data_IF_313181509488
#
_entry.id   IF_313181509488
#
_cell.length_a   1.000
_cell.length_b   1.000
_cell.length_c   1.000
_cell.angle_alpha   90.00
_cell.angle_beta   90.00
_cell.angle_gamma   90.00
#
_symmetry.space_group_name_H-M   'P 1'
#
loop_
_entity.id
_entity.type
_entity.pdbx_description
1 polymer ?
#
# COMPACT_ATOMS: atom_id res chain seq x y z
N UNK A 1 -1.36 -15.09 3.74
CA UNK A 1 -0.10 -14.29 3.35
C UNK A 1 -0.54 -13.48 2.04
N UNK A 2 0.07 -11.99 1.86
CA UNK A 2 -0.24 -11.04 0.98
C UNK A 2 1.86 -10.98 0.48
N UNK A 3 2.33 -11.23 -0.83
CA UNK A 3 3.79 -10.32 -0.72
C UNK A 3 3.73 -9.46 -2.36
N UNK A 4 4.33 -8.02 -1.93
CA UNK A 4 4.53 -7.03 -3.43
C UNK A 4 5.76 -7.53 -3.55
N UNK A 5 5.64 -7.92 -5.09
CA UNK A 5 7.18 -8.18 -5.68
C UNK A 5 7.08 -6.74 -6.69
N UNK A 6 8.60 -6.60 -6.90
CA UNK A 6 9.10 -5.55 -8.17
C UNK A 6 9.00 -6.30 -9.61
N UNK A 7 8.93 -5.87 -11.06
CA UNK A 7 8.94 -6.01 -11.90
C UNK A 7 9.67 -7.72 -12.47
N UNK A 8 11.15 -7.81 -11.64
CA UNK A 8 11.69 -8.82 -11.84
C UNK A 8 10.86 -10.14 -10.63
N UNK A 9 10.09 -9.90 -10.11
CA UNK A 9 9.42 -11.20 -9.30
C UNK A 9 10.12 -11.07 -7.80
N UNK A 10 11.24 -9.91 -7.75
CA UNK A 10 11.90 -9.92 -6.43
C UNK A 10 10.88 -8.95 -5.22
N UNK A 11 10.97 -9.70 -3.62
CA UNK A 11 10.03 -9.41 -3.00
C UNK A 11 10.20 -8.19 -2.51
N UNK A 12 9.54 -7.34 -2.27
CA UNK A 12 9.89 -5.89 -1.27
C UNK A 12 9.26 -6.24 -0.05
N UNK A 13 7.76 -6.35 0.23
CA UNK A 13 7.33 -6.82 1.42
C UNK A 13 6.21 -7.72 1.61
N UNK A 14 6.28 -8.28 2.61
CA UNK A 14 4.80 -9.42 2.85
C UNK A 14 3.99 -8.67 4.02
N UNK A 15 2.94 -9.10 3.91
CA UNK A 15 1.62 -8.98 4.76
C UNK A 15 1.43 -9.98 5.34
N UNK A 16 1.34 -9.99 6.96
CA UNK A 16 0.81 -11.85 7.57
C UNK A 16 -0.07 -10.99 9.01
N UNK A 17 -1.06 -11.46 8.80
CA UNK A 17 -2.28 -10.83 9.46
C UNK A 17 -1.89 -9.18 9.21
N UNK A 18 -1.69 -8.43 10.41
CA UNK A 18 -1.72 -7.35 10.86
C UNK A 18 0.04 -6.57 10.55
N UNK A 19 0.65 -7.89 10.62
CA UNK A 19 1.95 -7.16 10.01
C UNK A 19 2.81 -6.97 8.88
N UNK A 20 2.89 -5.77 8.52
CA UNK A 20 4.02 -5.69 7.23
C UNK A 20 5.36 -6.02 7.23
N UNK A 21 6.00 -6.29 7.04
CA UNK A 21 7.83 -7.57 6.90
C UNK A 21 8.03 -6.75 5.15
N UNK A 22 9.27 -7.11 5.55
CA UNK A 22 10.66 -7.09 4.72
C UNK A 22 10.80 -8.16 4.14
N UNK A 23 11.40 -8.93 3.32
CA UNK A 23 11.41 -10.10 3.02
C UNK A 23 12.29 -10.91 3.66
N UNK A 24 12.98 -10.42 4.41
CA UNK A 24 14.07 -11.07 5.39
C UNK A 24 13.00 -11.47 6.84
N UNK A 25 11.96 -10.72 7.14
CA UNK A 25 10.90 -11.38 8.23
C UNK A 25 11.03 -10.10 9.13
N UNK A 26 11.80 -9.13 9.07
CA UNK A 26 11.67 -7.78 9.69
C UNK A 26 10.72 -6.97 9.83
N UNK A 27 9.85 -6.85 11.06
CA UNK A 27 8.60 -5.52 11.03
C UNK A 27 8.78 -4.64 10.78
N UNK A 28 8.05 -4.26 9.70
CA UNK A 28 8.13 -2.18 8.94
C UNK A 28 7.36 -1.56 9.64
N UNK A 29 5.93 -2.21 9.93
CA UNK A 29 4.50 -1.24 10.06
C UNK A 29 3.41 -2.52 10.41
N UNK A 30 2.12 -2.32 10.96
CA UNK A 30 1.25 -2.37 11.15
C UNK A 30 -0.13 -1.86 10.79
N UNK A 31 -0.81 -2.67 10.58
CA UNK A 31 -2.05 -2.37 10.01
C UNK A 31 -3.53 -2.86 10.94
N UNK A 32 -3.77 -2.41 11.32
CA UNK A 32 -4.29 -2.73 12.37
C UNK A 32 -5.95 -1.79 12.03
N UNK A 33 -7.10 -2.50 11.53
CA UNK A 33 -8.63 -1.99 10.99
C UNK A 33 -8.24 -1.10 10.30
N UNK A 34 -8.65 0.49 9.84
CA UNK A 34 -8.46 1.45 9.03
C UNK A 34 -6.89 2.07 9.35
N UNK A 35 -6.38 1.91 10.30
CA UNK A 35 -5.20 2.69 10.69
C UNK A 35 -3.54 1.88 10.50
N UNK A 36 -2.96 2.72 9.90
CA UNK A 36 -1.32 1.77 9.66
C UNK A 36 -0.32 2.80 10.76
N UNK A 37 0.20 1.94 11.44
CA UNK A 37 1.39 1.99 12.63
C UNK A 37 3.00 1.81 11.80
N UNK A 38 3.61 2.69 12.81
CA UNK A 38 5.15 2.20 12.55
C UNK A 38 5.22 1.26 13.73
N UNK A 39 6.14 0.11 13.12
CA UNK A 39 6.25 -1.15 14.19
C UNK A 39 7.02 -0.06 15.28
N UNK A 40 8.18 0.37 14.75
CA UNK A 40 9.53 0.80 15.76
C UNK A 40 8.72 1.44 17.25
N UNK A 41 7.62 2.62 17.10
CA UNK A 41 7.31 3.61 17.80
C UNK A 41 6.17 3.72 18.15
N UNK A 42 5.33 2.91 17.52
CA UNK A 42 3.64 2.48 17.25
C UNK A 42 3.39 3.72 17.22
N UNK A 43 4.21 4.98 16.09
CA UNK A 43 3.08 5.89 15.69
C UNK A 43 2.24 5.99 14.70
N UNK A 44 1.25 6.43 14.59
CA UNK A 44 0.10 6.53 13.82
C UNK A 44 0.41 7.48 12.23
N UNK A 45 0.87 6.64 11.42
CA UNK A 45 1.31 7.39 10.11
C UNK A 45 0.28 7.69 9.29
N UNK A 46 -1.26 6.59 9.01
CA UNK A 46 -2.26 7.03 8.02
C UNK A 46 -3.25 6.17 8.48
N UNK A 47 -4.48 6.63 7.56
CA UNK A 47 -5.69 6.17 8.16
C UNK A 47 -6.13 5.82 6.67
N UNK A 48 -6.85 4.50 6.68
CA UNK A 48 -7.23 4.58 5.29
C UNK A 48 -8.68 4.32 5.81
N UNK A 49 -9.60 4.77 5.42
CA UNK A 49 -10.76 4.43 5.50
C UNK A 49 -12.01 4.74 4.87
N UNK A 50 -12.66 3.66 4.30
CA UNK A 50 -13.25 3.46 3.07
C UNK A 50 -12.23 3.48 1.80
N UNK A 51 -12.40 4.57 0.81
CA UNK A 51 -11.70 4.98 -0.21
C UNK A 51 -10.76 5.94 0.24
N UNK A 52 -10.71 6.68 1.25
CA UNK A 52 -9.83 8.13 1.18
C UNK A 52 -8.74 7.51 2.52
N UNK A 53 -7.76 7.85 1.88
CA UNK A 53 -6.20 8.09 2.97
C UNK A 53 -5.78 9.30 3.60
N UNK A 54 -5.45 9.02 4.80
CA UNK A 54 -5.18 10.59 5.22
C UNK A 54 -4.50 10.50 6.16
N UNK A 55 -3.08 11.41 5.98
CA UNK A 55 -2.54 11.34 7.36
C UNK A 55 -2.95 11.83 8.93
N UNK A 56 -2.21 11.42 10.00
CA UNK A 56 -2.80 11.14 11.10
C UNK A 56 -3.13 12.75 11.76
N UNK A 57 -3.12 13.85 10.68
CA UNK A 57 -4.21 14.76 10.88
C UNK A 57 -5.42 14.79 10.48
N UNK A 58 -5.43 13.52 9.58
CA UNK A 58 -7.13 13.92 9.25
C UNK A 58 -6.50 14.29 7.72
N UNK A 59 -5.59 15.09 7.44
CA UNK A 59 -5.80 15.67 5.78
C UNK A 59 -5.95 14.42 4.93
N UNK A 60 -6.50 14.56 3.50
CA UNK A 60 -6.45 13.72 2.61
C UNK A 60 -5.56 13.88 1.78
N UNK A 61 -5.05 12.80 1.48
CA UNK A 61 -3.77 12.45 0.74
C UNK A 61 -3.85 12.02 -0.43
N UNK A 62 -4.70 10.75 -0.79
CA UNK A 62 -4.82 9.72 -1.97
C UNK A 62 -6.81 9.30 -1.87
N UNK A 63 -6.81 8.86 -2.88
CA UNK A 63 -7.93 8.19 -2.53
C UNK A 63 -7.82 6.59 -3.84
N UNK A 64 -8.29 5.36 -2.80
CA UNK A 64 -8.11 4.15 -3.73
C UNK A 64 -9.46 3.52 -3.79
N UNK A 65 -9.98 3.35 -4.87
CA UNK A 65 -11.10 2.65 -5.13
C UNK A 65 -11.36 1.03 -5.00
N UNK A 66 -10.08 0.57 -4.95
CA UNK A 66 -9.58 -0.81 -5.57
C UNK A 66 -9.02 -0.74 -6.98
N UNK A 67 -8.72 0.07 -7.87
CA UNK A 67 -8.90 0.14 -8.87
C UNK A 67 -7.96 0.56 -9.54
N UNK A 68 -8.25 2.50 -8.93
CA UNK A 68 -7.18 3.84 -9.22
C UNK A 68 -6.54 3.95 -7.77
N UNK A 69 -5.51 4.38 -8.05
CA UNK A 69 -5.28 5.29 -6.72
C UNK A 69 -4.40 6.64 -7.06
N UNK A 70 -5.28 7.63 -6.62
CA UNK A 70 -5.26 8.99 -7.06
C UNK A 70 -4.88 10.04 -5.72
N UNK A 71 -4.23 11.39 -6.27
CA UNK A 71 -4.16 11.91 -5.32
C UNK A 71 -4.99 12.67 -5.06
N UNK A 72 -5.42 13.30 -3.93
CA UNK A 72 -6.47 14.62 -4.01
C UNK A 72 -7.10 15.27 -4.43
N UNK A 73 -5.97 15.80 -5.54
CA UNK A 73 -6.63 16.38 -6.89
C UNK A 73 -7.38 15.78 -8.15
N UNK A 74 -7.30 14.47 -7.88
CA UNK A 74 -7.87 13.40 -8.78
C UNK A 74 -7.30 13.26 -9.80
N UNK A 75 -5.70 13.15 -9.58
CA UNK A 75 -4.82 12.64 -10.69
C UNK A 75 -4.57 11.39 -9.89
N UNK A 76 -4.45 10.64 -11.13
CA UNK A 76 -4.42 9.10 -11.51
C UNK A 76 -2.91 8.63 -11.39
N UNK A 77 -2.15 7.97 -9.89
CA UNK A 77 -0.52 7.87 -10.05
C UNK A 77 -0.55 6.42 -10.09
N UNK A 78 -1.27 5.48 -9.81
CA UNK A 78 -1.27 4.10 -9.84
C UNK A 78 -2.52 3.51 -10.04
N UNK A 79 -2.60 2.33 -10.69
CA UNK A 79 -3.54 1.83 -11.20
C UNK A 79 -3.52 0.13 -10.65
N UNK A 80 -4.63 -0.99 -10.30
CA UNK A 80 -4.37 -2.35 -9.51
C UNK A 80 -5.09 -2.76 -10.61
N UNK A 81 -4.88 -4.05 -11.65
CA UNK A 81 -5.45 -4.60 -11.88
C UNK A 81 -5.06 -5.97 -12.03
N UNK A 82 -6.06 -7.11 -11.55
CA UNK A 82 -5.42 -8.43 -11.72
C UNK A 82 -4.10 -8.58 -10.96
N UNK A 83 -3.60 -8.24 -9.33
CA UNK A 83 -2.57 -8.19 -8.97
C UNK A 83 -1.51 -7.78 -9.67
N UNK A 84 -1.57 -7.03 -10.38
CA UNK A 84 -0.61 -6.07 -11.18
C UNK A 84 -0.56 -4.45 -10.45
N UNK A 85 0.43 -3.75 -9.97
CA UNK A 85 0.24 -2.32 -9.81
C UNK A 85 1.06 -1.78 -10.55
N UNK A 86 0.32 -0.43 -11.73
CA UNK A 86 1.09 0.51 -12.62
C UNK A 86 1.52 1.69 -11.94
N UNK A 87 2.24 2.21 -12.39
CA UNK A 87 2.77 3.65 -12.31
C UNK A 87 1.94 4.25 -13.74
N UNK A 88 1.07 5.16 -13.65
CA UNK A 88 0.25 5.87 -14.59
C UNK A 88 1.36 6.45 -15.52
N UNK A 89 1.51 6.34 -16.71
CA UNK A 89 2.32 6.61 -17.50
C UNK A 89 3.64 6.20 -17.61
N UNK A 90 3.80 4.66 -17.18
CA UNK A 90 5.05 3.90 -17.06
C UNK A 90 4.89 2.51 -17.55
N UNK A 91 5.95 2.16 -17.91
CA UNK A 91 6.07 0.68 -18.56
C UNK A 91 6.08 -0.33 -16.89
N UNK A 92 6.32 0.65 -15.87
CA UNK A 92 7.06 0.05 -14.57
C UNK A 92 5.67 -0.45 -13.91
N UNK A 93 5.67 -2.19 -13.47
CA UNK A 93 4.99 -3.00 -12.84
C UNK A 93 5.29 -3.54 -11.53
N UNK A 94 4.42 -3.48 -10.52
CA UNK A 94 4.63 -4.32 -9.44
C UNK A 94 3.61 -5.48 -9.81
N UNK A 95 4.03 -6.93 -8.89
CA UNK A 95 2.98 -7.98 -8.64
C UNK A 95 2.58 -8.05 -7.54
N UNK A 96 1.40 -8.09 -6.95
CA UNK A 96 0.59 -8.63 -5.56
C UNK A 96 0.36 -10.13 -5.88
N UNK A 97 1.01 -11.30 -4.55
CA UNK A 97 0.57 -11.92 -5.07
C UNK A 97 -0.31 -12.53 -3.15
N UNK A 98 -0.95 -13.50 -3.98
CA UNK A 98 -2.31 -13.58 -2.49
C UNK A 98 -3.01 -13.04 -2.92
N UNK A 99 -4.35 -13.31 -1.83
CA UNK A 99 -5.46 -12.35 -1.87
C UNK A 99 -5.40 -10.95 -1.38
N UNK A 100 -5.28 -10.12 -1.17
CA UNK A 100 -5.08 -8.89 -0.48
C UNK A 100 -6.22 -8.37 -0.32
N UNK A 101 -6.54 -7.69 0.79
CA UNK A 101 -7.76 -6.67 0.36
C UNK A 101 -7.71 -5.56 0.01
N UNK A 102 -8.88 -4.59 -0.20
CA UNK A 102 -8.61 -3.07 -0.81
C UNK A 102 -7.55 -2.62 -0.03
N UNK A 103 -7.84 -2.44 1.72
CA UNK A 103 -6.96 -1.91 2.32
C UNK A 103 -5.42 -2.29 2.30
N UNK A 104 -5.01 -3.37 1.93
CA UNK A 104 -3.45 -4.07 1.92
C UNK A 104 -2.95 -3.65 0.74
N UNK A 105 -3.92 -3.04 -0.66
CA UNK A 105 -3.68 -2.75 -1.59
C UNK A 105 -3.11 -1.52 -1.50
N UNK A 106 -4.41 -0.65 -0.74
CA UNK A 106 -4.01 0.98 -0.77
C UNK A 106 -2.37 1.09 0.18
N UNK A 107 -2.17 -0.02 1.34
CA UNK A 107 -1.13 0.11 2.14
C UNK A 107 0.02 -0.31 1.61
N UNK A 108 0.09 -0.72 0.82
CA UNK A 108 1.48 -1.23 -0.19
C UNK A 108 2.03 -0.43 -0.74
N UNK A 109 0.94 0.48 -1.93
CA UNK A 109 1.32 1.18 -2.57
C UNK A 109 1.71 2.89 -2.07
N UNK A 110 0.94 3.03 -0.70
CA UNK A 110 1.39 4.10 -0.15
C UNK A 110 2.71 3.93 0.67
N UNK A 111 2.79 2.92 0.96
CA UNK A 111 4.20 2.81 1.86
C UNK A 111 5.35 2.48 1.23
N UNK A 112 5.32 1.80 0.14
CA UNK A 112 6.18 1.31 -0.60
C UNK A 112 6.43 1.58 -2.00
N UNK A 113 5.62 1.99 -3.00
CA UNK A 113 5.85 2.70 -4.23
C UNK A 113 5.29 4.28 -4.48
N UNK A 114 4.14 4.62 -3.72
CA UNK A 114 4.10 5.86 -4.30
C UNK A 114 5.40 6.95 -3.32
N UNK A 115 6.20 6.44 -2.69
CA UNK A 115 6.64 7.92 -1.85
C UNK A 115 8.07 7.71 -2.88
N UNK A 116 8.37 7.55 -3.60
CA UNK A 116 9.46 7.21 -4.58
C UNK A 116 9.10 7.85 -6.36
#
# INVERSE_FOLDING_TARGET
>A
MVELCNYFSRPIARIDGEYITDPYGRFLYIIKGDTIYRWSSREVLYYIKGDTITNFYGRMLYTFDGSSFKEFSGFITFQYNNGRIRRFGSIDEYVIKGEPTKTEIAALILLFIAPK
#
